data_IF_718470750363
#
_entry.id   IF_718470750363
#
_cell.length_a   1.000
_cell.length_b   1.000
_cell.length_c   1.000
_cell.angle_alpha   90.00
_cell.angle_beta   90.00
_cell.angle_gamma   90.00
#
_symmetry.space_group_name_H-M   'P 1'
#
loop_
_entity.id
_entity.type
_entity.pdbx_description
1 polymer ?
#
# COMPACT_ATOMS: atom_id res chain seq x y z
N UNK A 1 70.18 38.32 -48.04
CA UNK A 1 69.38 39.52 -48.00
C UNK A 1 68.32 38.94 -47.20
N UNK A 2 68.33 38.76 -45.89
CA UNK A 2 67.52 37.66 -44.90
C UNK A 2 66.71 38.36 -44.10
N UNK A 3 66.07 39.33 -44.37
CA UNK A 3 64.85 39.75 -43.32
C UNK A 3 63.72 39.02 -42.56
N UNK A 4 64.59 38.76 -41.23
CA UNK A 4 63.58 37.89 -40.09
C UNK A 4 62.89 39.08 -39.83
N UNK A 5 61.43 38.88 -39.85
CA UNK A 5 60.48 40.00 -39.12
C UNK A 5 60.16 39.48 -37.71
N UNK A 6 60.50 40.29 -36.63
CA UNK A 6 60.42 39.69 -35.05
C UNK A 6 59.31 40.86 -34.41
N UNK A 7 58.20 40.48 -33.84
CA UNK A 7 57.85 41.14 -32.67
C UNK A 7 56.29 41.92 -33.48
N UNK A 8 55.28 40.82 -33.19
CA UNK A 8 54.14 41.60 -32.13
C UNK A 8 53.99 40.43 -31.12
N UNK A 9 54.59 40.48 -30.51
CA UNK A 9 53.78 39.54 -28.79
C UNK A 9 53.00 40.11 -28.15
N UNK A 10 51.70 39.60 -28.50
CA UNK A 10 50.49 40.04 -28.00
C UNK A 10 51.05 39.18 -26.35
N UNK A 11 51.20 40.12 -25.58
CA UNK A 11 51.15 40.79 -23.95
C UNK A 11 49.73 39.83 -24.18
N UNK A 12 49.92 38.49 -23.13
CA UNK A 12 48.59 37.92 -23.01
C UNK A 12 48.96 38.89 -21.39
N UNK A 13 47.74 39.86 -20.91
CA UNK A 13 47.24 40.02 -20.01
C UNK A 13 46.71 38.72 -19.04
N UNK A 14 47.57 38.07 -18.24
CA UNK A 14 47.00 37.10 -17.03
C UNK A 14 46.65 37.62 -15.95
N UNK A 15 45.20 38.47 -15.77
CA UNK A 15 45.00 38.95 -14.71
C UNK A 15 43.60 40.17 -14.64
N UNK A 16 42.56 38.98 -16.15
CA UNK A 16 40.97 39.39 -15.92
C UNK A 16 40.36 38.03 -14.95
N UNK A 17 40.31 38.30 -13.29
CA UNK A 17 39.55 37.90 -12.23
C UNK A 17 38.03 38.01 -13.16
N UNK A 18 37.35 36.45 -13.14
CA UNK A 18 35.76 35.98 -13.33
C UNK A 18 34.60 37.27 -12.87
N UNK A 19 34.73 38.26 -13.75
CA UNK A 19 33.43 39.55 -12.56
C UNK A 19 32.39 38.51 -12.20
N UNK A 20 32.20 38.47 -11.22
CA UNK A 20 31.13 37.35 -10.36
C UNK A 20 29.68 38.39 -10.53
N UNK A 21 29.11 37.14 -11.30
CA UNK A 21 27.54 38.02 -12.06
C UNK A 21 26.48 37.47 -10.40
N UNK A 22 26.03 38.52 -9.79
CA UNK A 22 24.80 38.00 -8.85
C UNK A 22 23.90 37.59 -9.76
N UNK A 23 23.13 38.10 -10.40
CA UNK A 23 22.06 37.94 -11.38
C UNK A 23 22.10 36.23 -11.78
N UNK A 24 23.34 36.28 -12.75
CA UNK A 24 23.79 35.12 -13.16
C UNK A 24 23.38 33.51 -11.76
N UNK A 25 24.50 34.51 -10.82
CA UNK A 25 24.65 33.43 -9.97
C UNK A 25 23.11 33.09 -8.90
N UNK A 26 22.36 33.88 -8.76
CA UNK A 26 21.21 33.70 -8.31
C UNK A 26 20.13 32.97 -8.92
N UNK A 27 19.90 33.08 -10.92
CA UNK A 27 19.43 32.04 -11.52
C UNK A 27 19.85 30.69 -11.55
N UNK A 28 21.67 30.43 -11.07
CA UNK A 28 21.63 29.25 -11.17
C UNK A 28 20.93 28.23 -9.94
N UNK A 29 21.20 29.19 -8.61
CA UNK A 29 20.61 28.56 -7.50
C UNK A 29 19.18 28.30 -7.61
N UNK A 30 18.26 28.84 -8.51
CA UNK A 30 16.96 28.84 -8.13
C UNK A 30 16.54 27.27 -9.37
N UNK A 31 17.91 27.44 -10.48
CA UNK A 31 17.44 26.26 -11.49
C UNK A 31 17.94 24.87 -10.38
N UNK A 32 18.81 25.13 -9.62
CA UNK A 32 19.57 24.15 -9.02
C UNK A 32 17.94 23.48 -7.73
N UNK A 33 17.37 24.55 -7.02
CA UNK A 33 16.37 24.07 -6.68
C UNK A 33 14.90 23.57 -6.96
N UNK A 34 14.70 24.17 -8.51
CA UNK A 34 13.67 23.77 -8.93
C UNK A 34 13.93 22.17 -9.81
N UNK A 35 15.01 22.25 -9.99
CA UNK A 35 15.84 20.52 -10.13
C UNK A 35 15.39 19.71 -8.97
N UNK A 36 15.77 20.13 -8.01
CA UNK A 36 16.09 19.56 -6.76
C UNK A 36 14.70 18.67 -6.32
N UNK A 37 13.41 20.12 -6.68
CA UNK A 37 12.16 20.05 -6.75
C UNK A 37 11.58 18.90 -7.05
N UNK A 38 11.44 18.71 -8.59
CA UNK A 38 11.87 18.10 -9.53
C UNK A 38 11.93 16.56 -9.10
N UNK A 39 13.23 15.90 -8.74
CA UNK A 39 13.57 15.01 -9.31
C UNK A 39 12.92 14.33 -7.05
N UNK A 40 13.08 15.23 -6.26
CA UNK A 40 12.21 14.90 -4.92
C UNK A 40 10.64 14.35 -5.38
N UNK A 41 10.21 15.35 -6.01
CA UNK A 41 8.92 14.76 -6.60
C UNK A 41 8.81 13.55 -7.17
N UNK A 42 9.66 13.34 -8.13
CA UNK A 42 9.55 12.17 -9.11
C UNK A 42 9.86 10.69 -8.29
N UNK A 43 10.76 11.21 -6.56
CA UNK A 43 10.88 9.56 -5.74
C UNK A 43 9.72 9.81 -4.91
N UNK A 44 8.82 10.83 -4.89
CA UNK A 44 7.89 10.90 -4.33
C UNK A 44 6.58 9.78 -4.99
N UNK A 45 6.54 10.24 -6.47
CA UNK A 45 5.41 9.96 -7.18
C UNK A 45 5.85 7.87 -7.09
N UNK A 46 7.23 7.74 -7.24
CA UNK A 46 7.28 6.48 -7.62
C UNK A 46 6.98 5.61 -6.29
N UNK A 47 7.46 5.70 -5.02
CA UNK A 47 7.16 5.73 -4.14
C UNK A 47 4.97 5.39 -3.61
N UNK A 48 4.75 6.29 -4.33
CA UNK A 48 3.17 6.30 -3.91
C UNK A 48 2.96 4.80 -5.24
N UNK A 49 3.26 5.02 -6.12
CA UNK A 49 3.23 4.24 -6.92
C UNK A 49 3.24 2.70 -6.84
N UNK A 50 4.60 2.25 -6.06
CA UNK A 50 4.70 0.84 -5.10
C UNK A 50 3.90 1.00 -4.22
N UNK A 51 3.63 1.24 -3.15
CA UNK A 51 2.94 1.90 -2.34
C UNK A 51 1.43 1.10 -2.94
N UNK A 52 0.76 1.61 -3.57
CA UNK A 52 -0.60 1.56 -4.41
C UNK A 52 -0.62 -0.08 -5.01
N UNK A 53 0.02 -0.25 -5.48
CA UNK A 53 0.65 -1.79 -5.84
C UNK A 53 0.58 -2.88 -5.31
N UNK A 54 1.51 -2.48 -3.70
CA UNK A 54 1.85 -3.33 -3.23
C UNK A 54 0.29 -3.60 -2.43
N UNK A 55 -0.51 -2.11 -2.04
CA UNK A 55 -1.98 -2.56 -0.93
C UNK A 55 -3.16 -3.53 -2.34
N UNK A 56 -2.67 -3.25 -3.31
CA UNK A 56 -4.05 -4.16 -4.10
C UNK A 56 -3.05 -5.19 -4.11
N UNK A 57 -1.90 -5.93 -3.90
CA UNK A 57 -1.69 -7.33 -3.91
C UNK A 57 -1.96 -7.80 -2.47
N UNK A 58 -2.21 -7.21 -1.29
CA UNK A 58 -2.63 -7.53 -0.08
C UNK A 58 -3.63 -7.54 0.17
N UNK A 59 -4.81 -6.36 -0.47
CA UNK A 59 -6.43 -6.85 -1.07
C UNK A 59 -6.68 -8.09 -1.83
N UNK A 60 -5.94 -8.05 -2.68
CA UNK A 60 -6.22 -9.44 -4.01
C UNK A 60 -5.74 -10.79 -2.98
N UNK A 61 -4.92 -10.96 -1.99
CA UNK A 61 -4.61 -11.86 -1.08
C UNK A 61 -5.56 -12.19 -0.01
N UNK A 62 -6.18 -11.04 0.70
CA UNK A 62 -7.09 -10.96 1.33
C UNK A 62 -8.40 -11.61 0.85
N UNK A 63 -8.75 -11.37 -0.10
CA UNK A 63 -9.58 -12.07 -1.16
C UNK A 63 -10.07 -13.34 -1.20
N UNK A 64 -8.29 -13.74 -1.70
CA UNK A 64 -8.59 -15.32 -2.01
C UNK A 64 -8.26 -15.99 -0.54
N UNK A 65 -7.45 -15.86 0.26
CA UNK A 65 -7.49 -16.62 1.63
C UNK A 65 -8.68 -16.44 2.63
N UNK A 66 -10.24 -15.43 1.79
CA UNK A 66 -11.42 -15.94 2.21
C UNK A 66 -12.35 -16.50 1.77
N UNK A 67 -11.96 -16.85 0.72
CA UNK A 67 -12.37 -17.71 -0.30
C UNK A 67 -12.18 -18.82 0.00
N UNK A 68 -10.35 -19.59 -0.09
CA UNK A 68 -10.27 -20.60 0.61
C UNK A 68 -10.74 -20.92 1.54
N UNK A 69 -10.63 -20.19 2.67
CA UNK A 69 -11.00 -20.82 4.23
C UNK A 69 -12.40 -21.00 4.52
N UNK A 70 -13.53 -20.31 3.72
CA UNK A 70 -14.81 -20.83 2.99
C UNK A 70 -14.87 -22.06 2.61
N UNK A 71 -13.85 -22.56 1.76
CA UNK A 71 -14.46 -23.76 1.28
C UNK A 71 -13.39 -24.61 1.57
N UNK A 72 -12.08 -24.36 2.27
CA UNK A 72 -11.31 -25.27 3.04
C UNK A 72 -11.90 -25.68 4.65
N UNK A 73 -13.68 -24.95 4.89
CA UNK A 73 -13.64 -25.04 6.66
C UNK A 73 -14.28 -26.34 6.94
N UNK A 74 -13.88 -27.28 7.24
CA UNK A 74 -14.38 -28.50 7.99
C UNK A 74 -15.36 -27.82 9.70
N UNK A 75 -15.53 -26.54 9.49
CA UNK A 75 -16.15 -25.88 10.30
C UNK A 75 -16.64 -25.19 9.93
N UNK A 76 -18.38 -25.24 9.06
CA UNK A 76 -19.56 -24.62 8.91
C UNK A 76 -20.30 -23.74 10.20
N UNK A 77 -19.88 -22.40 10.00
CA UNK A 77 -20.04 -21.41 11.28
C UNK A 77 -21.45 -21.14 11.45
N UNK A 78 -22.32 -21.31 10.39
CA UNK A 78 -23.92 -21.32 10.15
C UNK A 78 -24.35 -22.38 10.66
N UNK A 79 -24.82 -22.86 12.05
CA UNK A 79 -25.52 -24.19 12.26
C UNK A 79 -26.93 -23.41 12.42
N UNK A 80 -28.01 -24.37 12.19
CA UNK A 80 -29.30 -23.93 12.09
C UNK A 80 -29.84 -24.09 13.35
N UNK A 81 -30.69 -23.41 13.99
CA UNK A 81 -30.57 -23.59 15.67
C UNK A 81 -32.08 -24.49 15.52
N UNK A 82 -33.56 -24.57 14.77
CA UNK A 82 -34.07 -25.89 14.22
C UNK A 82 -33.53 -27.43 14.25
N UNK A 83 -32.70 -27.51 13.52
CA UNK A 83 -31.78 -28.86 13.72
C UNK A 83 -30.31 -28.42 13.66
N UNK A 84 -29.74 -30.13 13.21
CA UNK A 84 -28.57 -30.32 13.47
C UNK A 84 -27.40 -29.79 12.01
N UNK A 85 -28.05 -29.27 11.14
CA UNK A 85 -27.70 -28.87 9.72
C UNK A 85 -26.83 -27.50 10.04
N UNK A 86 -25.42 -27.63 9.35
CA UNK A 86 -24.53 -26.75 9.51
C UNK A 86 -24.14 -26.12 8.00
N UNK A 87 -23.87 -24.89 8.05
CA UNK A 87 -23.83 -24.55 6.13
C UNK A 87 -22.52 -23.24 6.63
N UNK A 88 -21.70 -23.29 5.47
CA UNK A 88 -20.82 -22.36 4.81
C UNK A 88 -20.51 -20.82 4.83
N UNK A 89 -21.94 -20.52 4.67
CA UNK A 89 -22.88 -19.14 4.70
C UNK A 89 -23.96 -18.95 5.04
N UNK A 90 -23.90 -17.82 5.18
CA UNK A 90 -25.18 -17.21 6.10
C UNK A 90 -26.54 -17.07 5.04
N UNK A 91 -26.46 -17.02 3.49
CA UNK A 91 -27.41 -17.09 2.42
C UNK A 91 -28.21 -18.59 2.75
N UNK A 92 -27.00 -19.40 2.57
CA UNK A 92 -27.55 -21.21 2.35
C UNK A 92 -28.35 -21.25 3.68
N UNK A 93 -27.96 -20.74 5.13
CA UNK A 93 -28.96 -20.80 5.97
C UNK A 93 -30.19 -20.78 6.18
N UNK A 94 -30.18 -18.91 5.69
CA UNK A 94 -31.54 -18.47 5.37
C UNK A 94 -32.31 -18.99 4.65
N UNK A 95 -31.55 -19.78 3.79
CA UNK A 95 -32.78 -20.64 2.41
C UNK A 95 -33.33 -22.08 2.99
N UNK A 96 -32.13 -22.54 3.88
CA UNK A 96 -32.46 -23.38 4.73
C UNK A 96 -33.70 -23.45 5.73
N UNK A 97 -33.58 -22.06 6.51
CA UNK A 97 -34.74 -22.31 7.10
C UNK A 97 -36.25 -21.94 6.66
N UNK A 98 -36.00 -21.11 5.90
CA UNK A 98 -37.54 -20.88 4.88
C UNK A 98 -38.00 -21.55 4.28
N UNK A 99 -36.63 -22.70 3.77
CA UNK A 99 -37.37 -23.89 3.38
C UNK A 99 -37.95 -24.85 3.88
N UNK A 100 -37.58 -25.31 5.18
CA UNK A 100 -37.35 -26.26 6.12
C UNK A 100 -38.04 -26.19 7.34
N UNK A 101 -37.80 -24.53 7.98
CA UNK A 101 -38.35 -24.42 8.86
C UNK A 101 -39.46 -23.10 8.81
N UNK A 102 -39.96 -22.91 7.88
CA UNK A 102 -41.04 -21.97 7.82
C UNK A 102 -42.21 -21.49 8.64
N UNK A 103 -41.70 -21.04 10.21
CA UNK A 103 -42.33 -20.38 11.16
C UNK A 103 -41.62 -19.16 11.03
N UNK A 104 -43.00 -17.98 11.63
CA UNK A 104 -42.03 -16.76 11.05
C UNK A 104 -41.30 -16.36 12.21
N UNK A 105 -39.85 -16.09 12.10
CA UNK A 105 -39.22 -15.40 13.25
C UNK A 105 -38.19 -14.28 13.05
N UNK A 106 -37.83 -13.75 13.48
CA UNK A 106 -36.93 -12.62 13.36
C UNK A 106 -35.90 -12.50 13.48
N UNK A 107 -34.62 -11.43 13.20
CA UNK A 107 -33.47 -11.76 13.27
C UNK A 107 -32.51 -11.76 13.95
N UNK A 108 -31.93 -12.69 14.90
CA UNK A 108 -31.05 -12.85 15.58
C UNK A 108 -29.77 -13.14 15.63
N UNK A 109 -28.76 -12.16 15.32
CA UNK A 109 -27.62 -12.04 15.25
C UNK A 109 -26.92 -12.23 16.27
N UNK A 110 -26.00 -13.49 16.37
CA UNK A 110 -25.18 -13.38 17.14
C UNK A 110 -24.06 -14.04 16.38
N UNK A 111 -22.77 -14.00 16.33
CA UNK A 111 -21.49 -14.78 16.14
C UNK A 111 -21.16 -15.30 17.66
N UNK A 112 -21.02 -17.06 17.59
CA UNK A 112 -20.60 -17.72 18.42
C UNK A 112 -19.37 -17.67 18.58
N UNK A 113 -18.90 -16.41 19.39
CA UNK A 113 -17.75 -16.28 20.02
C UNK A 113 -18.12 -17.04 21.55
N UNK A 114 -17.82 -17.94 22.31
CA UNK A 114 -16.72 -18.46 23.76
C UNK A 114 -16.94 -20.20 23.54
N UNK A 115 -15.74 -19.29 23.42
CA UNK A 115 -14.34 -21.06 24.20
C UNK A 115 -15.04 -21.16 25.84
N UNK A 116 -15.89 -21.77 26.19
CA UNK A 116 -15.89 -22.14 27.58
C UNK A 116 -14.94 -23.37 27.94
N UNK A 117 -14.02 -23.62 28.17
CA UNK A 117 -13.41 -24.49 28.65
C UNK A 117 -13.68 -24.71 30.43
N UNK A 118 -14.45 -25.22 30.69
CA UNK A 118 -14.91 -25.45 32.65
C UNK A 118 -14.31 -27.15 32.60
N UNK A 119 -13.32 -27.34 33.47
CA UNK A 119 -13.39 -28.41 34.54
C UNK A 119 -12.07 -28.04 35.26
N UNK A 120 -12.51 -27.15 36.53
CA UNK A 120 -13.11 -28.35 37.82
C UNK A 120 -12.28 -29.21 38.02
N UNK A 121 -11.42 -29.19 39.60
CA UNK A 121 -10.93 -29.72 40.78
C UNK A 121 -9.36 -29.04 41.04
N UNK A 122 -10.02 -29.11 42.88
CA UNK A 122 -10.82 -29.80 43.88
C UNK A 122 -10.41 -29.38 45.11
N UNK A 123 -11.54 -29.50 45.98
CA UNK A 123 -11.41 -29.21 47.49
C UNK A 123 -9.94 -29.52 47.87
N UNK A 124 -9.75 -28.48 48.71
CA UNK A 124 -9.37 -28.60 50.40
C UNK A 124 -9.18 -27.02 50.98
#
# INVERSE_FOLDING_TARGET
>A
MDLMDQSTRKTRDENEQPKYNFKMNYMHEIRKQHLLSQFLKGQLDNTHRQIVSLSQQVQNNEVLHKRISRKNCDTKPFKCTNCTHTYSSKAALQQHQKQKHSQEQTPITQPLDQQKVVEVLSEI
#
